data_IF_682643036814
#
_entry.id   IF_682643036814
#
_cell.length_a   1.000
_cell.length_b   1.000
_cell.length_c   1.000
_cell.angle_alpha   90.00
_cell.angle_beta   90.00
_cell.angle_gamma   90.00
#
_symmetry.space_group_name_H-M   'P 1'
#
loop_
_entity.id
_entity.type
_entity.pdbx_description
1 polymer ?
#
# COMPACT_ATOMS: atom_id res chain seq x y z
N UNK A 1 23.60 3.54 -6.14
CA UNK A 1 22.36 2.86 -5.91
C UNK A 1 21.30 3.14 -5.50
N UNK A 2 20.23 2.99 -6.50
CA UNK A 2 18.45 3.66 -5.58
C UNK A 2 18.02 2.11 -4.78
N UNK A 3 17.28 2.45 -4.18
CA UNK A 3 16.49 1.13 -3.36
C UNK A 3 15.80 -0.01 -4.58
N UNK A 4 14.94 1.25 -6.00
CA UNK A 4 13.91 0.32 -6.23
C UNK A 4 14.73 -0.09 -7.39
N UNK A 5 15.86 0.01 -7.76
CA UNK A 5 17.17 -1.04 -8.64
C UNK A 5 17.28 -2.72 -7.91
N UNK A 6 17.20 -2.24 -6.34
CA UNK A 6 17.19 -3.37 -5.67
C UNK A 6 16.03 -4.59 -5.45
N UNK A 7 14.81 -3.78 -5.50
CA UNK A 7 13.68 -4.20 -5.20
C UNK A 7 13.52 -4.79 -6.48
N UNK A 8 13.59 -4.20 -7.69
CA UNK A 8 13.58 -5.16 -9.21
C UNK A 8 14.40 -6.24 -9.29
N UNK A 9 15.52 -6.54 -7.94
CA UNK A 9 16.19 -7.72 -9.21
C UNK A 9 16.25 -9.11 -7.69
N UNK A 10 15.12 -9.14 -7.32
CA UNK A 10 14.53 -9.68 -5.51
C UNK A 10 13.42 -10.88 -6.92
N UNK A 11 13.65 -12.14 -7.17
CA UNK A 11 13.02 -12.84 -7.96
C UNK A 11 12.07 -13.70 -7.07
N UNK A 12 12.27 -13.86 -5.94
CA UNK A 12 11.12 -14.45 -4.98
C UNK A 12 10.43 -13.75 -3.70
N UNK A 13 9.28 -14.25 -3.67
CA UNK A 13 8.76 -13.75 -2.22
C UNK A 13 9.38 -14.22 -0.68
N UNK A 14 9.99 -15.48 -0.74
CA UNK A 14 10.52 -15.07 0.41
C UNK A 14 11.58 -14.27 0.03
N UNK A 15 12.56 -14.01 -0.52
CA UNK A 15 13.65 -13.13 -0.34
C UNK A 15 13.45 -11.68 -0.13
N UNK A 16 11.94 -11.50 -1.08
CA UNK A 16 11.48 -9.82 -0.36
C UNK A 16 11.15 -9.76 0.84
N UNK A 17 10.42 -11.12 1.39
CA UNK A 17 9.61 -10.77 2.61
C UNK A 17 10.99 -10.96 3.69
N UNK A 18 12.22 -11.58 3.55
CA UNK A 18 12.94 -11.16 4.44
C UNK A 18 14.01 -9.93 4.09
N UNK A 19 13.95 -9.73 3.20
CA UNK A 19 14.78 -8.11 2.84
C UNK A 19 13.70 -7.19 3.19
N UNK A 20 12.42 -7.00 3.40
CA UNK A 20 11.81 -6.11 4.22
C UNK A 20 11.97 -6.30 5.90
N UNK A 21 12.09 -7.63 6.58
CA UNK A 21 12.01 -7.45 7.70
C UNK A 21 13.58 -7.47 8.17
N UNK A 22 14.52 -7.45 7.37
CA UNK A 22 15.60 -6.70 7.62
C UNK A 22 15.74 -5.27 7.81
N UNK A 23 15.18 -4.64 6.63
CA UNK A 23 15.12 -2.84 6.44
C UNK A 23 14.19 -2.43 7.30
N UNK A 24 13.29 -3.09 7.54
CA UNK A 24 12.15 -2.60 7.97
C UNK A 24 11.78 -2.83 9.43
N UNK A 25 11.25 -1.99 10.65
CA UNK A 25 10.63 -2.78 11.72
C UNK A 25 9.28 -3.48 11.46
N UNK A 26 8.28 -4.05 12.07
CA UNK A 26 7.63 -4.92 12.06
C UNK A 26 6.32 -4.03 11.60
N UNK A 27 6.44 -2.80 12.51
CA UNK A 27 5.00 -1.76 12.62
C UNK A 27 5.26 -1.08 11.42
N UNK A 28 6.36 -0.78 10.75
CA UNK A 28 6.40 -0.47 9.23
C UNK A 28 5.75 -1.03 8.28
N UNK A 29 6.19 -2.25 8.26
CA UNK A 29 5.45 -3.65 7.46
C UNK A 29 3.84 -3.65 7.48
N UNK A 30 3.47 -3.15 8.23
CA UNK A 30 2.48 -3.45 8.90
C UNK A 30 1.65 -2.50 8.50
N UNK A 31 1.96 -1.25 8.77
CA UNK A 31 1.65 0.08 7.93
C UNK A 31 1.71 0.25 6.56
N UNK A 32 2.44 -0.52 5.87
CA UNK A 32 2.59 -0.65 4.33
C UNK A 32 1.89 -1.33 3.84
N UNK A 33 0.98 -1.97 4.54
CA UNK A 33 0.20 -3.05 4.25
C UNK A 33 -1.16 -2.61 4.44
N UNK A 34 -1.50 -2.08 5.48
CA UNK A 34 -2.35 -1.06 5.67
C UNK A 34 -2.60 -0.37 4.69
N UNK A 35 -1.71 0.37 4.33
CA UNK A 35 -2.10 1.46 3.31
C UNK A 35 -2.47 1.03 2.23
N UNK A 36 -2.03 -0.71 1.95
CA UNK A 36 -2.12 -1.14 0.91
C UNK A 36 -3.90 -1.90 0.60
N UNK A 37 -4.08 -2.12 1.62
CA UNK A 37 -5.31 -3.28 1.55
C UNK A 37 -6.96 -1.56 1.78
N UNK A 38 -6.12 -0.12 1.98
CA UNK A 38 -7.20 0.99 2.45
C UNK A 38 -6.94 1.40 0.59
N UNK A 39 -5.57 1.52 -0.02
CA UNK A 39 -6.13 1.73 -1.77
C UNK A 39 -6.60 0.63 -2.52
N UNK A 40 -6.55 0.01 -1.85
CA UNK A 40 -7.91 -1.75 -2.43
C UNK A 40 -9.26 -1.34 -2.71
N UNK A 41 -9.83 -0.97 -1.08
CA UNK A 41 -10.59 -0.86 -0.83
C UNK A 41 -11.34 0.58 -1.79
N UNK A 42 -10.55 1.31 -1.74
CA UNK A 42 -10.75 2.79 -1.92
C UNK A 42 -10.90 2.14 -3.69
N UNK A 43 -10.03 1.83 -4.34
CA UNK A 43 -10.45 1.28 -5.82
C UNK A 43 -11.57 0.60 -6.37
N UNK A 44 -12.15 -0.72 -5.29
CA UNK A 44 -13.10 -1.25 -5.36
C UNK A 44 -14.48 -0.12 -5.74
N UNK A 45 -14.39 0.72 -4.98
CA UNK A 45 -15.72 2.71 -4.49
C UNK A 45 -17.20 1.64 -3.77
N UNK A 46 -17.00 0.80 -3.35
CA UNK A 46 -18.03 -0.05 -2.59
C UNK A 46 -18.20 0.74 -0.92
N UNK A 47 -16.87 1.15 -0.21
CA UNK A 47 -16.80 1.45 1.13
C UNK A 47 -17.20 2.74 0.89
N UNK A 48 -17.55 3.84 2.22
CA UNK A 48 -17.38 4.55 2.22
C UNK A 48 -15.68 5.13 3.37
N UNK A 49 -15.55 6.24 3.34
CA UNK A 49 -13.93 6.21 3.98
C UNK A 49 -14.01 5.87 5.42
N UNK A 50 -14.99 6.20 5.97
CA UNK A 50 -15.59 5.99 7.65
C UNK A 50 -15.78 4.04 7.58
N UNK A 51 -15.99 3.73 6.56
CA UNK A 51 -16.25 1.61 6.79
C UNK A 51 -14.92 1.77 6.43
N UNK A 52 -14.17 1.89 5.86
CA UNK A 52 -12.56 1.56 5.81
C UNK A 52 -11.89 1.81 6.76
N UNK A 53 -12.19 3.13 7.13
CA UNK A 53 -11.77 2.71 8.68
C UNK A 53 -12.21 2.27 9.39
N UNK A 54 -13.12 2.12 9.94
CA UNK A 54 -13.77 1.07 10.83
C UNK A 54 -13.31 -0.64 10.55
N UNK A 55 -13.45 -0.96 9.33
CA UNK A 55 -13.15 -2.01 8.70
C UNK A 55 -11.57 -2.83 9.12
N UNK A 56 -10.84 -1.76 8.37
CA UNK A 56 -9.07 -1.76 8.85
C UNK A 56 -8.43 -1.45 9.92
N UNK A 57 -9.34 -1.11 10.93
CA UNK A 57 -8.98 -0.37 12.33
C UNK A 57 -7.77 0.42 12.15
N UNK A 58 -8.31 1.71 11.17
CA UNK A 58 -7.64 2.83 10.78
C UNK A 58 -7.95 3.92 11.06
N UNK A 59 -7.01 5.07 11.25
CA UNK A 59 -7.44 6.28 11.17
C UNK A 59 -8.16 6.73 9.95
N UNK A 60 -9.42 7.80 9.57
CA UNK A 60 -10.32 8.47 8.76
C UNK A 60 -8.63 9.46 7.71
N UNK A 61 -7.74 9.84 8.71
CA UNK A 61 -6.95 10.58 8.52
C UNK A 61 -5.77 9.57 7.75
N UNK A 62 -5.83 8.52 7.86
CA UNK A 62 -5.14 7.74 7.05
C UNK A 62 -5.71 6.89 5.72
N UNK A 63 -6.88 6.47 5.72
CA UNK A 63 -7.82 6.61 4.93
C UNK A 63 -7.58 7.98 3.49
N UNK A 64 -8.02 8.90 4.08
CA UNK A 64 -7.96 10.68 3.63
C UNK A 64 -6.48 10.38 2.28
N UNK A 65 -5.42 10.49 3.47
CA UNK A 65 -3.91 10.42 2.96
C UNK A 65 -3.79 9.27 1.91
N UNK A 66 -4.15 7.68 2.13
CA UNK A 66 -4.16 7.52 0.60
C UNK A 66 -4.85 7.09 -0.32
N UNK A 67 -5.89 8.22 -0.25
CA UNK A 67 -6.92 7.97 -1.07
C UNK A 67 -6.62 9.63 -1.62
N UNK A 68 -5.72 10.60 -1.49
CA UNK A 68 -4.45 11.48 -1.87
C UNK A 68 -4.15 11.13 -3.21
N UNK A 69 -3.14 10.00 -2.70
CA UNK A 69 -2.02 9.64 -3.55
C UNK A 69 -2.69 8.56 -4.39
N UNK A 70 -3.63 7.56 -4.17
CA UNK A 70 -4.48 6.91 -5.02
C UNK A 70 -5.14 8.14 -6.19
N UNK A 71 -5.70 8.91 -6.10
CA UNK A 71 -6.61 9.48 -7.36
C UNK A 71 -5.92 11.24 -7.45
N UNK A 72 -5.12 11.87 -6.46
CA UNK A 72 -4.93 13.26 -7.11
C UNK A 72 -3.34 13.28 -7.28
N UNK A 73 -2.52 12.52 -6.57
CA UNK A 73 -0.84 12.45 -7.09
C UNK A 73 -0.68 12.26 -8.38
N UNK A 74 0.26 12.91 -9.30
CA UNK A 74 0.36 12.45 -10.40
C UNK A 74 1.83 11.53 -10.27
N UNK A 75 2.16 11.27 -9.47
CA UNK A 75 3.10 9.62 -9.19
C UNK A 75 2.01 8.34 -9.97
N UNK A 76 0.84 8.23 -9.70
CA UNK A 76 -0.23 6.65 -10.33
C UNK A 76 0.53 5.74 -9.86
N UNK A 77 1.52 5.67 -9.14
CA UNK A 77 1.88 4.12 -8.19
C UNK A 77 0.91 3.26 -8.09
N UNK A 78 0.15 3.33 -7.47
CA UNK A 78 -0.85 2.65 -6.35
C UNK A 78 -2.23 2.28 -7.59
N UNK A 79 -2.45 3.21 -8.55
CA UNK A 79 -3.59 3.09 -9.80
C UNK A 79 -2.91 1.78 -10.33
N UNK A 80 -1.53 2.13 -11.06
CA UNK A 80 -1.00 0.81 -12.41
C UNK A 80 -0.84 -0.56 -11.25
N UNK A 81 -0.67 -0.60 -10.40
CA UNK A 81 -0.40 -2.10 -9.82
C UNK A 81 -2.03 -2.44 -9.56
N UNK A 82 -2.88 -1.58 -8.90
CA UNK A 82 -4.14 -2.03 -8.77
C UNK A 82 -4.73 -2.42 -10.04
N UNK A 83 -5.09 -1.72 -11.26
CA UNK A 83 -5.22 -1.53 -12.42
C UNK A 83 -5.29 -3.40 -13.18
N UNK A 84 -3.68 -3.78 -13.08
CA UNK A 84 -3.06 -5.21 -13.35
C UNK A 84 -3.92 -6.39 -12.39
N UNK A 85 -4.61 -6.24 -10.98
CA UNK A 85 -4.56 -7.00 -10.41
C UNK A 85 -6.05 -7.29 -10.14
N UNK A 86 -6.60 -6.05 -10.34
CA UNK A 86 -8.01 -6.02 -10.39
C UNK A 86 -8.93 -5.38 -11.43
#
# INVERSE_FOLDING_TARGET
>A
MKLSTVLMNINSEKDINNFLKDLCTPSEIQAMEERWEVAKLLYMGNLTYRDIATKLNTSTATVTRVARFLFKESNKGYLKILKKNY
#
